data_IF_191118795995
#
_entry.id   IF_191118795995
#
_cell.length_a   1.000
_cell.length_b   1.000
_cell.length_c   1.000
_cell.angle_alpha   90.00
_cell.angle_beta   90.00
_cell.angle_gamma   90.00
#
_symmetry.space_group_name_H-M   'P 1'
#
loop_
_entity.id
_entity.type
_entity.pdbx_description
1 polymer ?
#
# COMPACT_ATOMS: atom_id res chain seq x y z
N UNK A 1 13.60 5.63 -53.31
CA UNK A 1 13.11 6.38 -51.77
C UNK A 1 12.72 6.01 -50.60
N UNK A 2 12.82 4.66 -50.65
CA UNK A 2 11.97 3.70 -49.47
C UNK A 2 13.31 3.05 -48.80
N UNK A 3 14.31 3.00 -49.38
CA UNK A 3 15.92 2.20 -48.81
C UNK A 3 16.16 3.47 -47.45
N UNK A 4 16.46 4.68 -48.07
CA UNK A 4 16.70 5.65 -47.09
C UNK A 4 15.83 5.96 -45.95
N UNK A 5 14.47 5.47 -45.60
CA UNK A 5 13.80 5.98 -44.96
C UNK A 5 14.09 4.84 -43.74
N UNK A 6 13.86 3.51 -44.36
CA UNK A 6 14.37 2.40 -43.60
C UNK A 6 15.39 2.14 -42.80
N UNK A 7 16.76 3.02 -43.38
CA UNK A 7 17.82 3.08 -42.69
C UNK A 7 18.12 3.91 -41.95
N UNK A 8 17.00 5.11 -42.20
CA UNK A 8 16.91 6.30 -41.18
C UNK A 8 15.87 5.43 -39.65
N UNK A 9 15.44 4.65 -40.16
CA UNK A 9 13.89 4.53 -38.81
C UNK A 9 15.08 3.29 -38.15
N UNK A 10 15.95 2.36 -38.85
CA UNK A 10 16.57 1.69 -37.75
C UNK A 10 17.68 2.07 -37.13
N UNK A 11 18.32 3.37 -37.51
CA UNK A 11 19.34 3.81 -36.99
C UNK A 11 18.78 4.87 -35.82
N UNK A 12 16.96 5.78 -35.92
CA UNK A 12 16.23 6.12 -34.57
C UNK A 12 16.28 4.62 -33.29
N UNK A 13 15.54 3.71 -34.15
CA UNK A 13 15.46 2.15 -33.00
C UNK A 13 16.94 2.26 -32.05
N UNK A 14 18.14 1.73 -32.66
CA UNK A 14 19.01 1.63 -31.87
C UNK A 14 19.49 2.90 -31.14
N UNK A 15 19.24 3.92 -31.53
CA UNK A 15 19.43 5.40 -30.85
C UNK A 15 18.61 5.40 -29.07
N UNK A 16 17.74 4.82 -29.94
CA UNK A 16 16.85 5.28 -28.16
C UNK A 16 16.75 3.54 -27.42
N UNK A 17 17.47 2.45 -28.19
CA UNK A 17 17.50 1.32 -27.07
C UNK A 17 19.29 1.81 -26.15
N UNK A 18 20.16 3.07 -26.20
CA UNK A 18 21.32 2.88 -25.71
C UNK A 18 20.75 3.42 -23.96
N UNK A 19 19.67 3.83 -24.27
CA UNK A 19 19.30 4.56 -22.47
C UNK A 19 19.19 3.46 -21.84
N UNK A 20 19.32 2.15 -22.19
CA UNK A 20 19.07 1.22 -20.86
C UNK A 20 20.24 0.36 -20.76
N UNK A 21 21.00 0.77 -21.30
CA UNK A 21 22.60 0.11 -20.70
C UNK A 21 23.11 0.96 -19.70
N UNK A 22 22.62 2.12 -19.08
CA UNK A 22 23.18 2.59 -18.12
C UNK A 22 22.50 2.37 -16.64
N UNK A 23 22.30 1.55 -16.96
CA UNK A 23 21.63 0.78 -15.20
C UNK A 23 23.49 1.03 -14.20
N UNK A 24 23.06 1.51 -13.14
CA UNK A 24 23.90 2.23 -12.55
C UNK A 24 24.64 1.04 -11.10
N UNK A 25 25.46 0.61 -11.31
CA UNK A 25 25.37 -0.23 -10.38
C UNK A 25 25.45 -0.04 -8.84
N UNK A 26 24.42 -0.95 -8.75
CA UNK A 26 23.16 -0.64 -7.36
C UNK A 26 24.47 -0.59 -6.57
N UNK A 27 24.70 0.04 -5.49
CA UNK A 27 25.23 -0.71 -4.16
C UNK A 27 24.73 -1.56 -3.54
N UNK A 28 25.07 -2.40 -2.80
CA UNK A 28 24.41 -3.51 -2.10
C UNK A 28 24.68 -3.59 -0.39
N UNK A 29 23.71 -2.44 -0.33
CA UNK A 29 23.87 -2.50 1.56
C UNK A 29 23.50 -3.26 2.64
N UNK A 30 22.60 -4.41 1.92
CA UNK A 30 22.38 -5.11 2.58
C UNK A 30 23.60 -5.86 3.32
N UNK A 31 24.59 -6.34 2.42
CA UNK A 31 25.29 -7.52 2.75
C UNK A 31 26.62 -6.35 3.69
N UNK A 32 26.22 -5.50 4.05
CA UNK A 32 27.08 -4.82 5.08
C UNK A 32 27.10 -5.27 6.70
N UNK A 33 27.81 -5.71 7.10
CA UNK A 33 28.06 -6.09 8.38
C UNK A 33 28.27 -5.09 9.31
N UNK A 34 27.66 -4.76 10.96
CA UNK A 34 28.00 -3.76 11.74
C UNK A 34 29.54 -4.29 11.81
N UNK A 35 30.13 -2.86 12.01
CA UNK A 35 31.62 -3.44 12.17
C UNK A 35 31.86 -3.10 14.40
N UNK A 36 32.52 -4.14 14.89
CA UNK A 36 32.81 -3.69 16.05
C UNK A 36 33.41 -2.49 16.60
N UNK A 37 32.67 -2.14 17.91
CA UNK A 37 32.89 -0.88 18.82
C UNK A 37 34.36 -1.20 19.32
N UNK A 38 35.37 -0.17 18.98
CA UNK A 38 36.74 0.70 19.11
C UNK A 38 36.48 0.25 20.98
N UNK A 39 37.45 -0.36 21.34
CA UNK A 39 37.81 -0.30 22.47
C UNK A 39 38.53 0.83 23.44
N UNK A 40 38.16 1.67 24.20
CA UNK A 40 39.43 2.67 24.53
C UNK A 40 39.71 2.62 25.77
N UNK A 41 41.08 2.31 25.86
CA UNK A 41 41.72 1.49 27.08
C UNK A 41 41.88 2.53 28.15
N UNK A 42 42.03 2.67 29.33
CA UNK A 42 42.00 3.28 30.35
C UNK A 42 42.54 4.36 30.94
N UNK A 43 43.54 4.61 30.40
CA UNK A 43 44.77 6.11 30.33
C UNK A 43 43.96 6.75 29.21
N UNK A 44 42.90 6.32 28.30
CA UNK A 44 42.55 7.41 27.20
C UNK A 44 41.25 8.13 27.73
N UNK A 45 41.26 9.66 27.78
CA UNK A 45 39.81 9.57 27.97
C UNK A 45 38.57 9.76 26.87
N UNK A 46 37.84 9.10 26.95
CA UNK A 46 36.73 8.68 25.79
C UNK A 46 36.88 9.94 25.27
N UNK A 47 36.69 10.28 23.73
CA UNK A 47 36.27 11.07 22.98
C UNK A 47 34.98 11.41 22.88
N UNK A 48 34.11 12.58 23.24
CA UNK A 48 32.89 12.42 23.18
C UNK A 48 32.26 11.92 21.32
N UNK A 49 31.45 11.26 22.12
CA UNK A 49 30.61 10.78 20.80
C UNK A 49 30.04 11.62 19.45
N UNK A 50 30.23 12.11 18.45
CA UNK A 50 29.51 12.72 17.95
C UNK A 50 28.18 11.89 17.20
N UNK A 51 27.14 12.83 17.64
CA UNK A 51 25.77 12.00 17.99
C UNK A 51 25.42 12.43 16.16
N UNK A 52 25.96 12.77 14.96
CA UNK A 52 25.57 13.08 13.91
C UNK A 52 25.62 12.06 12.96
N UNK A 53 26.12 10.44 13.58
CA UNK A 53 26.46 9.27 12.96
C UNK A 53 25.65 8.24 13.46
N UNK A 54 24.40 8.66 14.69
CA UNK A 54 23.53 7.64 15.66
C UNK A 54 22.45 7.15 14.47
N UNK A 55 22.13 6.32 13.82
CA UNK A 55 21.23 6.21 12.56
C UNK A 55 20.19 5.47 13.93
N UNK A 56 19.10 6.64 13.48
CA UNK A 56 17.65 6.37 14.34
C UNK A 56 16.94 4.85 13.61
N UNK A 57 16.91 3.91 14.85
CA UNK A 57 16.36 2.68 14.38
C UNK A 57 16.65 1.58 15.14
N UNK A 58 15.36 0.84 15.63
CA UNK A 58 15.67 -0.67 15.99
C UNK A 58 15.86 -1.47 14.68
N UNK A 59 15.61 -2.72 15.52
CA UNK A 59 15.79 -3.64 14.31
C UNK A 59 14.61 -3.84 13.24
N UNK A 60 14.70 -3.88 12.05
CA UNK A 60 13.75 -3.40 10.86
C UNK A 60 13.05 -5.05 10.62
N UNK A 61 12.37 -5.40 11.20
CA UNK A 61 11.40 -6.16 10.82
C UNK A 61 10.80 -6.58 9.90
N UNK A 62 10.23 -7.77 8.96
CA UNK A 62 9.77 -8.16 7.82
C UNK A 62 8.18 -7.20 8.13
N UNK A 63 7.72 -7.25 9.28
CA UNK A 63 6.70 -7.09 9.88
C UNK A 63 6.03 -5.12 9.81
N UNK A 64 7.33 -4.71 10.35
CA UNK A 64 7.27 -3.47 9.66
C UNK A 64 7.52 -2.46 8.42
N UNK A 65 7.90 -3.43 7.42
CA UNK A 65 7.96 -2.87 6.01
C UNK A 65 6.95 -3.73 5.44
N UNK A 66 6.02 -4.54 5.75
CA UNK A 66 4.62 -4.79 5.31
C UNK A 66 3.40 -3.53 6.06
N UNK A 67 4.00 -3.00 6.70
CA UNK A 67 2.87 -1.70 7.26
C UNK A 67 3.61 -0.40 6.22
N UNK A 68 5.26 -0.19 6.28
CA UNK A 68 5.39 0.79 5.30
C UNK A 68 4.65 0.53 4.00
N UNK A 69 4.53 -0.60 3.63
CA UNK A 69 4.15 -0.39 2.06
C UNK A 69 2.91 -0.69 1.92
N UNK A 70 1.97 -0.13 2.94
CA UNK A 70 0.78 0.87 2.63
C UNK A 70 0.99 1.85 2.73
N UNK A 71 1.50 2.21 1.39
CA UNK A 71 1.21 3.83 0.62
C UNK A 71 0.72 4.48 1.49
N UNK A 72 0.11 5.96 1.57
CA UNK A 72 -0.41 6.81 2.37
C UNK A 72 -1.69 6.28 1.93
N UNK A 73 -2.65 6.13 2.89
CA UNK A 73 -3.85 5.84 2.65
C UNK A 73 -4.55 6.61 2.11
N UNK A 74 -4.81 7.41 0.49
CA UNK A 74 -5.04 8.80 0.69
C UNK A 74 -6.85 7.89 1.18
N UNK A 75 -7.58 8.86 1.98
CA UNK A 75 -8.96 8.77 2.69
C UNK A 75 -9.81 8.44 1.07
N UNK A 76 -10.32 6.90 0.44
CA UNK A 76 -10.59 6.70 -1.02
C UNK A 76 -12.46 7.50 -0.06
N UNK A 77 -12.71 7.12 1.26
CA UNK A 77 -13.89 8.32 1.91
C UNK A 77 -13.70 9.25 2.52
N UNK A 78 -14.19 10.41 2.03
CA UNK A 78 -14.57 11.56 2.84
C UNK A 78 -15.18 10.43 4.06
N UNK A 79 -15.00 11.25 5.36
CA UNK A 79 -15.19 10.50 6.60
C UNK A 79 -16.68 11.01 6.80
N UNK A 80 -17.60 11.66 6.01
CA UNK A 80 -18.82 11.97 6.28
C UNK A 80 -19.08 12.33 4.98
N UNK A 81 -20.45 11.68 4.12
CA UNK A 81 -20.81 12.32 2.54
C UNK A 81 -22.08 12.39 2.75
N UNK A 82 -22.70 13.42 3.13
CA UNK A 82 -23.71 14.40 3.62
C UNK A 82 -24.65 13.27 5.15
N UNK A 83 -25.36 12.59 4.60
CA UNK A 83 -25.61 11.56 6.22
C UNK A 83 -25.43 10.30 6.28
N UNK A 84 -24.32 10.06 5.43
CA UNK A 84 -23.70 8.69 6.08
C UNK A 84 -21.75 9.06 6.62
N UNK A 85 -21.57 8.46 7.23
CA UNK A 85 -20.45 8.14 8.11
C UNK A 85 -19.66 6.81 8.08
N UNK A 86 -18.52 6.68 8.22
CA UNK A 86 -17.66 5.83 8.55
C UNK A 86 -17.54 5.51 9.70
N UNK A 87 -17.87 4.13 10.67
CA UNK A 87 -17.10 4.29 11.98
C UNK A 87 -16.38 2.64 11.57
N UNK A 88 -15.62 2.51 12.99
CA UNK A 88 -14.71 1.06 12.79
C UNK A 88 -14.42 1.26 13.92
N UNK A 89 -14.40 -0.28 14.44
CA UNK A 89 -14.09 -0.69 15.79
C UNK A 89 -12.93 -2.39 15.72
N UNK A 90 -11.92 -1.65 15.88
CA UNK A 90 -10.67 -3.53 15.93
C UNK A 90 -10.95 -3.59 14.19
N UNK A 91 -11.41 -5.02 14.36
CA UNK A 91 -11.40 -5.47 12.27
C UNK A 91 -12.67 -5.20 12.08
N UNK A 92 -13.77 -4.41 12.67
CA UNK A 92 -14.68 -4.35 11.79
C UNK A 92 -15.15 -2.97 11.51
N UNK A 93 -16.02 -2.31 10.56
CA UNK A 93 -16.34 -1.58 9.82
C UNK A 93 -17.47 -1.48 9.17
N UNK A 94 -18.01 -0.49 9.60
CA UNK A 94 -19.59 0.03 9.05
C UNK A 94 -19.77 1.28 8.49
N UNK A 95 -21.17 1.32 7.81
CA UNK A 95 -21.49 2.99 7.62
C UNK A 95 -22.94 3.07 8.74
N UNK A 96 -23.08 4.37 8.82
CA UNK A 96 -23.95 4.37 9.99
C UNK A 96 -24.92 5.81 9.18
N UNK A 97 -25.95 5.52 8.88
CA UNK A 97 -26.91 6.11 7.87
C UNK A 97 -27.89 6.88 8.48
N UNK A 98 -28.22 8.24 8.47
CA UNK A 98 -29.44 8.73 9.14
C UNK A 98 -30.62 8.61 8.37
N UNK A 99 -31.44 7.55 7.85
CA UNK A 99 -32.32 7.15 6.79
C UNK A 99 -33.38 6.25 7.72
N UNK A 100 -34.02 6.48 7.06
CA UNK A 100 -35.59 4.85 7.72
C UNK A 100 -35.20 3.54 7.24
N UNK A 101 -34.91 2.65 7.95
CA UNK A 101 -34.62 1.02 7.04
C UNK A 101 -34.93 0.81 5.99
N UNK A 102 -36.56 1.08 6.16
CA UNK A 102 -37.46 0.72 4.92
C UNK A 102 -37.07 1.10 3.70
N UNK A 103 -36.22 2.49 3.14
CA UNK A 103 -35.64 3.30 2.34
C UNK A 103 -34.68 2.63 1.61
N UNK A 104 -34.26 1.95 2.60
CA UNK A 104 -32.65 1.09 2.72
C UNK A 104 -32.27 -0.03 2.17
N UNK A 105 -32.99 -0.59 2.96
CA UNK A 105 -33.48 -2.15 2.55
C UNK A 105 -33.14 -2.73 0.99
N UNK A 106 -33.84 -2.26 0.05
CA UNK A 106 -34.21 -2.59 -1.58
C UNK A 106 -32.63 -1.68 -2.28
N UNK A 107 -32.11 -0.57 -1.91
CA UNK A 107 -31.11 -0.20 -2.61
C UNK A 107 -30.19 -1.01 -2.36
N UNK A 108 -29.94 -1.46 -0.99
CA UNK A 108 -29.02 -2.29 0.08
C UNK A 108 -28.80 -3.88 -1.27
N UNK A 109 -29.55 -4.09 -1.03
CA UNK A 109 -30.00 -5.49 -1.83
C UNK A 109 -29.56 -5.44 -3.19
N UNK A 110 -30.19 -4.49 -3.87
CA UNK A 110 -29.81 -4.10 -5.39
C UNK A 110 -27.96 -4.47 -5.42
N UNK A 111 -27.50 -3.45 -4.55
CA UNK A 111 -26.10 -3.04 -4.64
C UNK A 111 -25.53 -4.20 -4.48
N UNK A 112 -25.75 -5.05 -3.40
CA UNK A 112 -25.08 -6.40 -2.93
C UNK A 112 -24.91 -7.32 -4.26
N UNK A 113 -26.63 -7.50 -4.77
CA UNK A 113 -26.50 -8.34 -6.16
C UNK A 113 -25.78 -7.65 -7.89
N UNK A 114 -25.80 -6.15 -7.56
CA UNK A 114 -25.32 -5.79 -8.88
C UNK A 114 -23.84 -5.42 -8.89
N UNK A 115 -22.95 -5.92 -8.06
CA UNK A 115 -21.50 -6.11 -7.74
C UNK A 115 -21.19 -8.16 -6.91
N UNK A 116 -21.91 -8.81 -7.69
CA UNK A 116 -22.04 -10.33 -7.80
C UNK A 116 -21.96 -10.75 -6.62
N UNK A 117 -22.38 -10.04 -5.39
CA UNK A 117 -22.26 -10.94 -3.85
C UNK A 117 -23.67 -12.06 -3.97
N UNK A 118 -23.84 -13.36 -3.31
CA UNK A 118 -24.76 -13.88 -3.13
C UNK A 118 -25.41 -13.72 -2.19
N UNK A 119 -26.71 -13.18 -1.85
CA UNK A 119 -27.26 -13.47 -0.14
C UNK A 119 -27.43 -14.73 0.15
N UNK A 120 -26.90 -15.42 1.33
CA UNK A 120 -26.93 -16.05 2.08
C UNK A 120 -28.14 -16.31 2.99
N UNK A 121 -28.84 -14.98 3.38
CA UNK A 121 -29.79 -14.69 4.35
C UNK A 121 -30.13 -12.79 4.25
N UNK A 122 -31.81 -13.29 4.11
CA UNK A 122 -32.52 -12.28 3.70
C UNK A 122 -33.45 -12.10 4.77
N UNK A 123 -33.53 -11.13 5.90
CA UNK A 123 -34.49 -10.92 6.89
C UNK A 123 -35.20 -9.37 7.10
N UNK A 124 -36.35 -8.97 5.88
CA UNK A 124 -36.73 -7.81 6.29
C UNK A 124 -37.15 -6.80 7.54
N UNK A 125 -37.75 -7.95 8.34
CA UNK A 125 -38.31 -7.60 9.64
C UNK A 125 -37.54 -7.49 10.62
N UNK A 126 -36.29 -8.21 10.57
CA UNK A 126 -35.11 -8.10 11.99
C UNK A 126 -34.30 -7.10 11.19
N UNK A 127 -33.88 -6.75 9.58
CA UNK A 127 -33.34 -6.00 9.56
C UNK A 127 -31.51 -6.21 9.10
N UNK A 128 -31.87 -7.39 8.82
CA UNK A 128 -30.57 -8.01 8.81
C UNK A 128 -30.83 -9.38 7.40
N UNK A 129 -29.17 -8.98 6.63
CA UNK A 129 -28.72 -9.22 5.31
C UNK A 129 -27.52 -9.67 5.77
N UNK A 130 -27.25 -10.94 5.21
CA UNK A 130 -26.05 -11.68 5.08
C UNK A 130 -25.96 -12.25 3.59
N UNK A 131 -23.82 -11.96 3.13
CA UNK A 131 -23.68 -12.13 2.07
C UNK A 131 -22.76 -13.10 2.33
N UNK A 132 -22.65 -14.62 1.17
CA UNK A 132 -21.45 -15.40 1.33
C UNK A 132 -20.14 -14.71 0.94
N UNK A 133 -19.08 -15.29 1.65
CA UNK A 133 -17.65 -14.85 1.49
C UNK A 133 -17.39 -14.68 -0.03
N UNK A 134 -16.85 -13.44 -0.44
CA UNK A 134 -16.35 -13.58 -1.56
C UNK A 134 -14.77 -13.15 -1.75
N UNK A 135 -14.11 -13.40 -2.50
CA UNK A 135 -12.34 -13.35 -2.84
C UNK A 135 -12.21 -12.37 -3.88
N UNK A 136 -11.80 -11.11 -3.37
CA UNK A 136 -11.23 -10.18 -4.07
C UNK A 136 -9.44 -10.39 -4.35
N UNK A 137 -9.54 -11.20 -6.09
CA UNK A 137 -8.28 -11.79 -6.94
C UNK A 137 -7.86 -10.25 -7.24
N UNK A 138 -8.27 -9.37 -7.12
CA UNK A 138 -7.00 -8.64 -7.95
C UNK A 138 -5.43 -8.14 -7.79
N UNK A 139 -4.66 -8.47 -8.56
CA UNK A 139 -3.52 -8.57 -8.36
C UNK A 139 -2.57 -6.92 -8.76
#
# INVERSE_FOLDING_TARGET
MNATKRLALLGLSLALGACSVLESDKVDYKSASTAPSLAVPPDLTQLSRDNRYAVPGGPVTASSYQQDQAGPSVPVAVATIADVRIERAGNQRWLVVKRPPEVLWDPIKDFWQEYGFLLSMEQKNLGIMETDWAENRAK
#
